data_IF_136836272731
#
_entry.id   IF_136836272731
#
_cell.length_a   1.000
_cell.length_b   1.000
_cell.length_c   1.000
_cell.angle_alpha   90.00
_cell.angle_beta   90.00
_cell.angle_gamma   90.00
#
_symmetry.space_group_name_H-M   'P 1'
#
loop_
_entity.id
_entity.type
_entity.pdbx_description
1 polymer ?
#
# COMPACT_ATOMS: atom_id res chain seq x y z
N UNK A 1 -24.21 -5.33 -11.01
CA UNK A 1 -23.71 -5.73 -11.80
C UNK A 1 -21.73 -5.89 -11.56
N UNK A 2 -21.26 -6.94 -11.03
CA UNK A 2 -19.53 -6.89 -10.85
C UNK A 2 -19.05 -7.82 -12.14
N UNK A 3 -18.78 -6.71 -12.82
CA UNK A 3 -17.81 -6.68 -14.15
C UNK A 3 -17.01 -6.16 -13.93
N UNK A 4 -16.00 -6.54 -13.09
CA UNK A 4 -14.34 -5.95 -13.79
C UNK A 4 -13.11 -7.02 -13.08
N UNK A 5 -13.73 -8.12 -12.35
CA UNK A 5 -12.62 -8.56 -11.21
C UNK A 5 -12.46 -9.97 -11.98
N UNK A 6 -12.53 -10.21 -13.47
CA UNK A 6 -11.75 -11.33 -13.76
C UNK A 6 -10.74 -11.18 -15.07
N UNK A 7 -9.70 -11.10 -15.33
CA UNK A 7 -8.67 -11.14 -15.82
C UNK A 7 -8.71 -12.67 -16.56
N UNK A 8 -8.33 -12.72 -17.22
CA UNK A 8 -8.50 -14.39 -18.26
C UNK A 8 -7.36 -14.77 -17.55
N UNK A 9 -7.07 -16.40 -16.79
CA UNK A 9 -5.65 -17.10 -16.47
C UNK A 9 -5.56 -16.55 -14.76
N UNK A 10 -6.48 -15.77 -14.52
CA UNK A 10 -5.77 -16.14 -12.51
C UNK A 10 -6.91 -17.33 -11.85
N UNK A 11 -6.39 -18.30 -11.28
CA UNK A 11 -6.80 -19.62 -10.71
C UNK A 11 -7.96 -18.85 -9.98
N UNK A 12 -9.07 -19.61 -9.76
CA UNK A 12 -10.44 -19.17 -9.41
C UNK A 12 -10.29 -19.11 -7.88
N UNK A 13 -9.20 -20.01 -7.28
CA UNK A 13 -9.19 -20.22 -5.90
C UNK A 13 -8.23 -18.71 -5.13
N UNK A 14 -8.06 -18.10 -6.13
CA UNK A 14 -7.00 -16.77 -6.02
C UNK A 14 -7.89 -15.68 -5.39
N UNK A 15 -9.08 -15.20 -6.33
CA UNK A 15 -9.85 -14.65 -6.11
C UNK A 15 -10.55 -14.55 -4.83
N UNK A 16 -11.15 -15.95 -4.33
CA UNK A 16 -11.30 -16.91 -3.14
C UNK A 16 -10.59 -16.20 -1.74
N UNK A 17 -9.28 -16.82 -1.77
CA UNK A 17 -8.54 -15.92 -0.93
C UNK A 17 -7.91 -14.63 -0.60
N UNK A 18 -8.14 -13.76 -1.90
CA UNK A 18 -8.16 -12.52 -1.91
C UNK A 18 -9.29 -11.69 -1.48
N UNK A 19 -10.67 -12.32 -1.12
CA UNK A 19 -12.07 -11.88 -0.60
C UNK A 19 -11.83 -12.32 1.04
N UNK A 20 -11.43 -13.53 1.19
CA UNK A 20 -11.06 -14.04 2.71
C UNK A 20 -10.35 -13.06 3.33
N UNK A 21 -9.04 -13.03 3.08
CA UNK A 21 -7.94 -12.16 3.47
C UNK A 21 -8.38 -10.68 3.61
N UNK A 22 -9.23 -10.03 2.93
CA UNK A 22 -9.64 -8.51 3.25
C UNK A 22 -10.37 -8.43 4.59
N UNK A 23 -10.84 -9.39 4.70
CA UNK A 23 -11.88 -9.31 6.47
C UNK A 23 -11.25 -9.18 7.86
N UNK A 24 -10.24 -9.40 7.99
CA UNK A 24 -9.71 -9.54 9.05
C UNK A 24 -8.13 -9.04 9.11
N UNK A 25 -7.70 -7.74 10.22
CA UNK A 25 -6.73 -7.28 10.48
C UNK A 25 -5.81 -8.56 11.69
N UNK A 26 -6.40 -9.55 11.44
CA UNK A 26 -5.61 -11.00 13.12
C UNK A 26 -5.01 -11.96 11.75
N UNK A 27 -5.34 -12.10 10.29
CA UNK A 27 -4.99 -13.14 9.32
C UNK A 27 -4.19 -12.75 8.76
N UNK A 28 -4.11 -11.12 8.78
CA UNK A 28 -2.86 -10.82 8.10
C UNK A 28 -1.27 -11.75 7.86
N UNK A 29 -0.98 -11.98 9.64
CA UNK A 29 0.38 -12.41 9.20
C UNK A 29 0.54 -14.38 8.75
N UNK A 30 -0.43 -14.44 9.08
CA UNK A 30 -1.06 -15.97 8.34
C UNK A 30 -1.26 -16.18 6.62
N UNK A 31 -1.78 -15.03 6.39
CA UNK A 31 -1.77 -14.79 4.68
C UNK A 31 -0.58 -14.37 4.44
N UNK A 32 0.58 -13.69 4.85
CA UNK A 32 2.10 -13.52 4.59
C UNK A 32 2.79 -15.05 4.28
N UNK A 33 2.71 -16.13 5.58
CA UNK A 33 3.35 -17.31 5.41
C UNK A 33 2.73 -18.10 4.65
N UNK A 34 1.03 -17.73 4.57
CA UNK A 34 0.51 -18.59 3.14
C UNK A 34 1.56 -18.63 1.33
N UNK A 35 1.21 -17.40 1.22
CA UNK A 35 1.75 -16.60 0.46
C UNK A 35 3.13 -17.13 -0.26
N UNK A 36 4.33 -17.20 1.26
CA UNK A 36 5.86 -17.60 1.27
C UNK A 36 5.61 -18.98 0.59
N UNK A 37 4.67 -19.40 0.94
CA UNK A 37 4.73 -21.14 0.84
C UNK A 37 4.80 -21.85 -0.16
N UNK A 38 3.11 -20.88 -0.81
CA UNK A 38 2.70 -20.76 -2.02
C UNK A 38 4.13 -20.67 -3.08
N UNK A 39 4.80 -19.46 -2.71
CA UNK A 39 5.90 -18.89 -3.44
C UNK A 39 6.70 -19.97 -3.63
N UNK A 40 7.23 -20.99 -2.92
CA UNK A 40 8.07 -22.22 -2.83
C UNK A 40 7.79 -23.15 -3.53
N UNK A 41 6.33 -23.17 -3.60
CA UNK A 41 5.76 -24.08 -4.78
C UNK A 41 5.58 -24.04 -6.06
N UNK A 42 5.21 -22.70 -6.56
CA UNK A 42 4.51 -22.01 -7.64
C UNK A 42 6.26 -22.29 -9.03
N UNK A 43 6.24 -23.48 -10.08
CA UNK A 43 7.01 -23.31 -10.98
C UNK A 43 6.24 -22.38 -12.17
N UNK A 44 5.19 -21.69 -11.74
CA UNK A 44 4.60 -20.70 -13.06
C UNK A 44 5.06 -19.31 -12.65
N UNK A 45 5.90 -18.47 -14.05
CA UNK A 45 6.30 -17.38 -13.21
C UNK A 45 5.39 -16.10 -13.57
N UNK A 46 4.42 -16.38 -14.02
CA UNK A 46 2.95 -15.09 -14.33
C UNK A 46 2.11 -15.49 -12.83
N UNK A 47 2.11 -16.70 -12.35
CA UNK A 47 1.68 -16.20 -10.83
C UNK A 47 2.28 -16.47 -9.45
N UNK A 48 4.25 -16.88 -10.18
CA UNK A 48 4.91 -16.12 -9.24
C UNK A 48 5.02 -14.74 -8.78
N UNK A 49 4.77 -14.13 -9.91
CA UNK A 49 5.11 -12.61 -10.22
C UNK A 49 4.13 -12.30 -9.41
N UNK A 50 2.65 -12.54 -9.32
CA UNK A 50 1.20 -12.17 -8.71
C UNK A 50 1.71 -12.45 -7.46
N UNK A 51 1.75 -13.39 -7.14
CA UNK A 51 2.38 -14.04 -5.24
C UNK A 51 3.22 -12.97 -4.93
N UNK A 52 4.41 -12.47 -5.62
CA UNK A 52 5.51 -12.00 -4.93
C UNK A 52 4.64 -10.35 -4.42
N UNK A 53 3.93 -9.60 -6.18
CA UNK A 53 3.28 -8.86 -5.88
C UNK A 53 1.87 -8.79 -4.20
N UNK A 54 1.01 -9.50 -4.26
CA UNK A 54 0.61 -9.93 -3.06
C UNK A 54 1.58 -9.58 -1.56
N UNK A 55 2.07 -10.61 -1.88
CA UNK A 55 3.35 -10.93 -0.74
C UNK A 55 3.71 -9.51 -0.28
N UNK A 56 4.43 -8.51 -1.17
CA UNK A 56 5.11 -7.07 -1.02
C UNK A 56 3.82 -6.15 -0.59
N UNK A 57 2.16 -6.13 -0.78
CA UNK A 57 1.68 -5.26 -0.36
C UNK A 57 1.48 -5.75 0.99
N UNK A 58 1.19 -7.11 1.11
CA UNK A 58 0.44 -7.32 2.96
C UNK A 58 2.09 -6.53 3.55
N UNK A 59 3.17 -7.18 3.49
CA UNK A 59 4.18 -7.28 4.77
C UNK A 59 4.49 -5.29 4.52
N UNK A 60 4.14 -4.69 3.42
CA UNK A 60 4.33 -3.68 3.22
C UNK A 60 3.25 -2.57 4.48
N UNK A 61 1.83 -3.19 4.00
CA UNK A 61 0.72 -3.19 5.20
C UNK A 61 1.21 -3.21 6.76
N UNK A 62 1.77 -4.67 7.22
CA UNK A 62 2.28 -5.24 8.47
C UNK A 62 3.21 -4.21 8.45
N UNK A 63 4.02 -3.66 7.81
CA UNK A 63 5.60 -2.25 8.15
C UNK A 63 5.03 -0.88 8.21
N UNK A 64 4.01 -0.92 7.71
CA UNK A 64 3.79 0.53 8.04
C UNK A 64 2.97 0.50 9.59
N UNK A 65 1.82 -0.50 9.48
CA UNK A 65 1.60 -0.28 10.69
C UNK A 65 2.21 -0.23 11.69
N UNK A 66 3.17 -1.00 11.69
CA UNK A 66 4.17 -0.82 13.26
C UNK A 66 5.11 0.27 13.20
N UNK A 67 5.19 0.71 12.22
CA UNK A 67 5.95 2.11 11.98
C UNK A 67 5.00 3.11 12.62
N UNK A 68 3.81 3.03 12.05
CA UNK A 68 2.91 4.43 12.29
C UNK A 68 2.40 3.86 14.15
N UNK A 69 2.53 2.58 14.57
CA UNK A 69 2.18 2.46 16.04
C UNK A 69 3.44 3.01 16.78
N UNK A 70 4.82 2.89 16.41
CA UNK A 70 5.97 3.30 16.77
C UNK A 70 6.18 5.16 16.79
N UNK A 71 5.35 5.63 15.21
CA UNK A 71 5.50 7.01 15.47
C UNK A 71 4.42 8.09 16.58
N UNK A 72 3.20 7.24 16.68
CA UNK A 72 2.19 7.89 17.78
C UNK A 72 2.80 7.85 19.16
N UNK A 73 3.54 6.63 19.58
CA UNK A 73 4.11 6.67 20.89
C UNK A 73 5.21 7.40 20.66
N UNK A 74 6.22 7.78 20.03
CA UNK A 74 6.96 8.68 19.57
C UNK A 74 6.28 10.05 19.69
N UNK A 75 5.24 10.59 19.23
CA UNK A 75 4.79 11.85 19.07
C UNK A 75 3.56 11.98 20.64
N UNK A 76 3.21 11.54 21.20
CA UNK A 76 2.46 11.14 22.79
C UNK A 76 3.92 12.03 23.17
N UNK A 77 5.31 11.47 23.18
CA UNK A 77 6.30 11.36 24.13
C UNK A 77 7.16 12.92 23.77
N UNK A 78 6.63 13.02 22.83
CA UNK A 78 7.73 14.18 21.92
C UNK A 78 6.54 15.70 21.86
N UNK A 79 5.65 15.40 21.71
CA UNK A 79 4.95 16.35 21.46
C UNK A 79 4.58 16.56 19.87
N UNK A 80 5.37 16.19 18.61
CA UNK A 80 5.16 16.21 17.21
C UNK A 80 5.55 14.69 16.67
N UNK A 81 5.39 14.40 15.65
CA UNK A 81 5.63 13.40 14.94
C UNK A 81 7.64 13.05 14.47
N UNK A 82 7.66 11.92 14.01
CA UNK A 82 9.07 11.83 14.16
C UNK A 82 9.18 12.53 12.67
N UNK A 83 10.03 12.99 12.17
CA UNK A 83 11.12 13.86 10.69
C UNK A 83 11.00 12.63 10.07
N UNK A 84 11.24 11.37 10.56
CA UNK A 84 11.56 9.79 9.33
C UNK A 84 12.10 8.60 9.89
N UNK A 85 11.53 7.79 9.54
CA UNK A 85 12.39 6.07 10.51
C UNK A 85 13.33 6.51 10.92
N UNK A 86 14.60 6.99 10.46
CA UNK A 86 15.18 6.86 11.12
C UNK A 86 15.56 8.05 12.36
N UNK A 87 15.02 8.77 12.77
CA UNK A 87 14.27 9.25 14.03
C UNK A 87 14.49 8.25 14.74
N UNK A 88 13.14 7.51 14.85
CA UNK A 88 12.66 6.09 15.16
C UNK A 88 13.61 5.42 15.60
N UNK A 89 14.88 5.43 14.97
CA UNK A 89 16.04 4.05 15.28
C UNK A 89 17.14 4.66 16.03
N UNK A 90 17.10 6.35 15.48
CA UNK A 90 18.32 7.23 17.15
C UNK A 90 17.45 7.31 18.56
N UNK A 91 16.35 7.31 18.56
CA UNK A 91 15.90 7.02 19.76
C UNK A 91 15.80 5.50 20.68
N UNK A 92 15.89 4.71 19.58
CA UNK A 92 16.18 3.07 20.30
C UNK A 92 14.36 2.69 19.95
N UNK A 93 13.83 3.22 19.37
CA UNK A 93 12.78 2.42 19.18
C UNK A 93 12.09 1.47 18.30
N UNK A 94 13.44 1.78 17.27
CA UNK A 94 13.19 0.93 16.05
C UNK A 94 14.65 0.09 16.43
N UNK A 95 14.70 -1.06 15.97
CA UNK A 95 16.05 -1.17 16.09
C UNK A 95 17.37 -1.11 14.79
N UNK A 96 16.39 -1.13 13.29
CA UNK A 96 17.07 -0.60 12.31
C UNK A 96 15.68 -0.06 11.79
N UNK A 97 15.53 0.40 10.40
CA UNK A 97 14.92 0.66 9.47
C UNK A 97 15.04 -0.27 8.28
N UNK A 98 13.58 -0.99 8.15
CA UNK A 98 13.34 -2.09 7.87
C UNK A 98 12.87 -1.37 5.87
N UNK A 99 13.44 -2.40 5.07
CA UNK A 99 13.32 -1.60 3.81
C UNK A 99 11.90 -1.90 3.85
N UNK A 100 11.57 -0.48 2.46
CA UNK A 100 9.86 -0.59 1.59
C UNK A 100 9.51 -2.41 1.17
N UNK A 101 8.54 -2.93 1.24
CA UNK A 101 8.73 -4.17 1.06
C UNK A 101 8.08 -4.02 -0.85
N UNK A 102 7.40 -2.68 -1.01
CA UNK A 102 7.16 -2.04 -2.18
C UNK A 102 8.52 -1.32 -3.27
N UNK A 103 9.41 -1.44 -2.86
CA UNK A 103 11.02 -0.91 -3.40
C UNK A 103 11.10 0.45 -2.95
N UNK A 104 10.32 1.02 -2.29
CA UNK A 104 10.61 2.50 -2.55
C UNK A 104 11.30 2.99 -1.28
N UNK A 105 11.13 3.99 -0.04
CA UNK A 105 11.49 4.13 1.28
C UNK A 105 10.72 4.47 2.01
N UNK A 106 10.73 5.15 3.20
CA UNK A 106 9.32 5.52 4.18
C UNK A 106 9.82 6.93 3.99
N UNK A 107 8.47 7.28 4.08
CA UNK A 107 8.40 8.99 4.50
C UNK A 107 7.13 9.14 5.17
N UNK A 108 7.53 10.02 5.79
CA UNK A 108 6.41 11.00 7.14
C UNK A 108 5.72 12.09 6.32
N UNK A 109 4.29 12.07 6.17
CA UNK A 109 3.58 12.87 5.43
C UNK A 109 3.06 14.06 6.67
N UNK A 110 1.84 14.82 5.67
CA UNK A 110 1.98 15.93 6.45
C UNK A 110 0.83 15.93 7.79
N UNK A 111 0.16 14.34 8.18
CA UNK A 111 -0.25 13.73 9.02
C UNK A 111 0.48 13.72 10.10
N UNK A 112 1.83 13.70 9.67
CA UNK A 112 2.61 12.40 10.67
C UNK A 112 2.51 10.89 10.57
N UNK A 113 2.18 10.53 9.03
CA UNK A 113 1.66 8.90 9.11
C UNK A 113 3.09 8.36 8.20
N UNK A 114 3.71 7.51 8.46
CA UNK A 114 4.60 6.90 7.70
C UNK A 114 3.91 6.02 6.55
N UNK A 115 4.12 6.01 5.32
CA UNK A 115 3.74 5.65 4.52
C UNK A 115 5.00 5.37 3.05
N UNK A 116 4.96 4.50 2.45
CA UNK A 116 6.18 4.18 1.13
C UNK A 116 5.63 5.58 0.27
N UNK A 117 7.06 6.07 0.15
CA UNK A 117 7.26 6.69 -1.46
C UNK A 117 6.74 6.33 -2.89
N UNK A 118 6.19 5.19 -2.76
CA UNK A 118 5.80 4.53 -3.92
C UNK A 118 4.22 5.07 -3.78
N UNK A 119 3.60 4.59 -2.81
CA UNK A 119 2.13 5.00 -2.91
C UNK A 119 1.82 6.27 -2.61
N UNK A 120 2.80 7.35 -2.30
CA UNK A 120 2.68 8.48 -2.09
C UNK A 120 2.95 9.28 -3.42
N UNK A 121 3.70 8.54 -4.20
CA UNK A 121 3.79 8.94 -5.86
C UNK A 121 2.51 8.50 -6.49
N UNK A 122 2.15 7.31 -6.24
CA UNK A 122 0.28 6.87 -6.81
C UNK A 122 -0.43 7.86 -6.34
N UNK A 123 -0.72 7.88 -5.30
CA UNK A 123 -1.49 9.08 -5.02
C UNK A 123 -1.65 10.39 -5.45
N UNK A 124 -0.72 10.88 -5.71
CA UNK A 124 -0.26 12.22 -6.10
C UNK A 124 -0.75 12.26 -7.95
N UNK A 125 0.22 11.30 -8.33
CA UNK A 125 -0.65 11.29 -10.04
C UNK A 125 -2.15 10.77 -10.27
N UNK A 126 -2.77 10.13 -9.30
CA UNK A 126 -4.35 9.99 -9.44
C UNK A 126 -4.59 11.13 -8.54
N UNK A 127 -4.38 11.75 -8.07
CA UNK A 127 -4.96 13.05 -8.08
C UNK A 127 -4.99 14.26 -9.07
N UNK A 128 -3.65 14.34 -9.67
CA UNK A 128 -3.89 15.85 -10.65
C UNK A 128 -4.27 14.57 -11.75
N UNK A 129 -4.50 13.02 -11.87
CA UNK A 129 -5.54 12.42 -12.74
C UNK A 129 -6.77 13.31 -12.97
N UNK A 130 -7.27 13.01 -11.93
CA UNK A 130 -8.57 13.68 -10.91
C UNK A 130 -9.10 14.71 -11.70
N UNK A 131 -8.06 15.74 -11.04
CA UNK A 131 -8.02 17.19 -11.07
C UNK A 131 -8.29 17.27 -12.58
N UNK A 132 -7.64 16.45 -13.80
CA UNK A 132 -7.44 17.12 -14.85
C UNK A 132 -8.68 16.54 -15.26
N UNK A 133 -8.97 15.35 -15.41
CA UNK A 133 -10.76 14.84 -15.85
C UNK A 133 -12.01 15.98 -15.24
N UNK A 134 -11.76 16.48 -14.19
CA UNK A 134 -12.81 17.49 -13.47
C UNK A 134 -12.82 18.86 -14.37
N UNK A 135 -11.16 19.75 -15.00
CA UNK A 135 -11.45 20.26 -15.38
C UNK A 135 -12.05 20.20 -16.71
N UNK A 136 -11.49 18.92 -17.33
CA UNK A 136 -12.30 18.93 -18.67
C UNK A 136 -13.61 19.11 -18.61
N UNK A 137 -14.09 17.57 -17.67
CA UNK A 137 -16.08 18.04 -17.51
C UNK A 137 -16.29 19.62 -17.19
N UNK A 138 -15.98 20.35 -16.77
CA UNK A 138 -16.37 21.79 -16.17
C UNK A 138 -16.56 22.86 -17.08
N UNK A 139 -16.17 22.20 -18.38
CA UNK A 139 -16.00 23.33 -19.48
C UNK A 139 -17.26 22.93 -20.29
N UNK A 140 -18.33 23.75 -19.98
CA UNK A 140 -19.39 23.84 -21.21
C UNK A 140 -18.47 24.16 -22.34
N UNK A 141 -19.03 24.43 -23.94
CA UNK A 141 -18.18 24.82 -24.55
C UNK A 141 -19.81 25.67 -24.96
N UNK A 142 -20.03 26.95 -24.35
CA UNK A 142 -21.08 27.73 -24.70
C UNK A 142 -20.79 28.72 -26.14
N UNK A 143 -21.41 27.76 -27.22
CA UNK A 143 -20.99 28.76 -28.29
C UNK A 143 -22.43 29.73 -28.23
N UNK A 144 -22.03 30.95 -28.50
CA UNK A 144 -23.53 32.08 -28.73
C UNK A 144 -23.79 31.50 -30.25
N UNK A 145 -25.05 30.96 -30.43
CA UNK A 145 -25.61 31.12 -31.58
C UNK A 145 -26.04 32.45 -31.54
N UNK A 146 -26.03 33.31 -32.97
CA UNK A 146 -26.27 34.52 -33.54
C UNK A 146 -27.74 34.45 -33.58
#
# INVERSE_FOLDING_TARGET
MAEAARRPGAPEWYAVAAVAFRQEQKERPQAIRFLQDELKLTDDPDLRQELERRLASLTHDEYAERLNELAQAFAAERGRPPRGVEELVRVGKLKAEPPDPLGGGWIVDIDGEIKSSIRAAQEKEQALRFERQMLERATPITTPSP
#
